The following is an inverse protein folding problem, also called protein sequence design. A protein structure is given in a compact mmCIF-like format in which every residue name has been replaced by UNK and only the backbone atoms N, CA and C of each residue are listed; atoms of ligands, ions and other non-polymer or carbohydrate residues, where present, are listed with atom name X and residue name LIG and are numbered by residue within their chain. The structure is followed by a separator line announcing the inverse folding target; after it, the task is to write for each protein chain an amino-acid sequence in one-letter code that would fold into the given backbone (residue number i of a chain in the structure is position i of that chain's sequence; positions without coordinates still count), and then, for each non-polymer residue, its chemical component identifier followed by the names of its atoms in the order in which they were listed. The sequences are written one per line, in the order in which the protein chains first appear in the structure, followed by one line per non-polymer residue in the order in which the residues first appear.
data_IF_148301668886
#
_entry.id   IF_148301668886
#
_cell.length_a   1.000
_cell.length_b   1.000
_cell.length_c   1.000
_cell.angle_alpha   90.00
_cell.angle_beta   90.00
_cell.angle_gamma   90.00
#
_symmetry.space_group_name_H-M   'P 1'
#
loop_
_entity.id
_entity.type
_entity.pdbx_description
1 polymer ?
#
# COMPACT_ATOMS: atom_id res chain seq x y z
N UNK A 1 -15.61 -56.38 39.51
CA UNK A 1 -14.19 -55.47 39.72
C UNK A 1 -14.16 -54.86 38.42
N UNK A 2 -14.09 -53.47 38.18
CA UNK A 2 -13.66 -52.84 37.10
C UNK A 2 -12.76 -52.58 36.39
N UNK A 3 -11.70 -52.56 36.33
CA UNK A 3 -10.02 -52.20 35.99
C UNK A 3 -10.10 -51.09 35.43
N UNK A 4 -9.88 -49.59 35.47
CA UNK A 4 -10.19 -48.47 34.25
C UNK A 4 -8.28 -48.47 34.04
N UNK A 5 -8.25 -48.82 32.84
CA UNK A 5 -6.79 -48.56 32.68
C UNK A 5 -6.30 -46.82 32.91
N UNK A 6 -5.41 -46.93 33.78
CA UNK A 6 -4.56 -45.27 34.07
C UNK A 6 -4.20 -45.05 32.70
N UNK A 7 -4.37 -44.50 31.95
CA UNK A 7 -4.14 -43.44 31.02
C UNK A 7 -2.50 -42.74 31.57
N UNK A 8 -1.22 -43.42 31.42
CA UNK A 8 -0.15 -43.03 31.18
C UNK A 8 -0.09 -42.08 29.95
N UNK A 9 -0.14 -40.78 30.20
CA UNK A 9 0.11 -39.49 29.04
C UNK A 9 0.99 -40.13 28.45
N UNK A 10 0.95 -40.24 27.28
CA UNK A 10 2.17 -40.75 25.97
C UNK A 10 2.94 -39.02 25.81
N UNK A 11 3.42 -38.76 26.79
CA UNK A 11 4.53 -37.64 26.83
C UNK A 11 5.32 -38.04 26.10
N UNK A 12 5.39 -37.86 24.64
CA UNK A 12 6.15 -38.17 23.66
C UNK A 12 7.36 -37.11 23.73
N UNK A 13 8.73 -37.31 24.02
CA UNK A 13 9.78 -36.47 24.34
C UNK A 13 10.03 -36.02 22.91
N UNK A 14 9.65 -36.74 21.72
CA UNK A 14 10.37 -36.02 20.41
C UNK A 14 9.38 -34.97 20.35
N UNK A 15 7.98 -35.24 20.30
CA UNK A 15 7.20 -33.77 19.82
C UNK A 15 7.63 -32.56 20.62
N UNK A 16 7.93 -33.13 22.22
CA UNK A 16 8.44 -31.37 22.52
C UNK A 16 9.46 -31.10 22.07
N UNK A 17 10.27 -31.72 21.35
CA UNK A 17 11.87 -31.09 20.68
C UNK A 17 11.25 -30.09 19.44
N UNK A 18 10.03 -31.07 18.81
CA UNK A 18 9.71 -29.96 17.79
C UNK A 18 9.11 -28.74 18.03
N UNK A 19 8.27 -28.67 19.13
CA UNK A 19 7.43 -27.57 19.50
C UNK A 19 8.58 -26.71 20.31
N UNK A 20 9.49 -26.93 20.78
CA UNK A 20 10.62 -25.94 20.99
C UNK A 20 11.47 -25.59 19.93
N UNK A 21 11.61 -25.90 18.76
CA UNK A 21 12.15 -25.74 17.40
C UNK A 21 11.10 -25.10 16.88
N UNK A 22 10.25 -25.04 16.62
CA UNK A 22 8.96 -23.98 16.31
C UNK A 22 8.49 -22.86 16.88
N UNK A 23 9.01 -22.95 18.25
CA UNK A 23 9.05 -21.75 18.64
C UNK A 23 9.91 -20.83 18.82
N UNK A 24 11.44 -21.20 18.57
CA UNK A 24 12.47 -20.72 18.20
C UNK A 24 12.57 -20.20 17.06
N UNK A 25 11.70 -20.77 16.14
CA UNK A 25 11.92 -20.41 14.66
C UNK A 25 10.90 -19.39 14.22
N UNK A 26 9.95 -19.19 15.57
CA UNK A 26 8.75 -17.79 15.26
C UNK A 26 9.32 -16.70 16.10
N UNK A 27 10.47 -17.14 17.40
CA UNK A 27 10.69 -15.82 17.83
C UNK A 27 12.05 -15.69 16.96
N UNK A 28 12.70 -16.30 16.20
CA UNK A 28 13.12 -15.58 15.11
C UNK A 28 13.33 -14.75 13.80
N UNK A 29 12.23 -14.24 14.03
CA UNK A 29 11.28 -13.43 13.31
C UNK A 29 11.57 -12.22 13.54
N UNK A 30 12.93 -11.55 13.16
CA UNK A 30 13.12 -10.04 13.79
C UNK A 30 11.81 -9.47 13.14
N UNK A 31 11.40 -8.14 14.10
CA UNK A 31 10.29 -7.55 13.88
C UNK A 31 11.54 -6.02 12.98
N UNK A 32 11.24 -6.46 11.47
CA UNK A 32 11.99 -5.72 10.68
C UNK A 32 11.01 -4.28 10.53
N UNK A 33 11.19 -3.20 10.68
CA UNK A 33 11.47 -2.17 10.65
C UNK A 33 10.40 -1.42 8.95
N UNK A 34 9.04 -1.84 9.49
CA UNK A 34 8.13 -1.73 8.83
C UNK A 34 7.42 0.08 8.49
N UNK A 35 8.15 0.85 7.20
CA UNK A 35 7.42 1.69 7.41
C UNK A 35 5.74 1.45 5.88
N UNK A 36 4.83 2.02 6.83
CA UNK A 36 3.69 1.57 6.14
C UNK A 36 2.90 3.27 5.77
N UNK A 37 2.64 2.89 4.90
CA UNK A 37 1.12 4.22 4.26
C UNK A 37 0.22 4.53 5.29
N UNK A 38 -0.17 5.57 5.97
CA UNK A 38 -1.21 5.90 6.94
C UNK A 38 -2.40 5.37 6.12
N UNK A 39 -3.62 4.93 6.63
CA UNK A 39 -4.26 4.47 6.25
C UNK A 39 -6.04 6.36 5.70
N UNK A 40 -4.97 7.03 6.62
CA UNK A 40 -5.52 8.44 6.27
C UNK A 40 -5.05 9.10 4.65
N UNK A 41 -3.63 8.45 4.45
CA UNK A 41 -3.12 8.94 2.98
C UNK A 41 -3.43 7.75 1.48
N UNK A 42 -3.67 7.23 1.94
CA UNK A 42 -4.19 6.29 1.33
C UNK A 42 -5.87 6.60 0.73
N UNK A 43 -6.62 6.90 2.21
CA UNK A 43 -8.08 7.34 1.68
C UNK A 43 -8.16 8.75 0.99
N UNK A 44 -6.75 9.30 1.03
CA UNK A 44 -6.54 10.60 0.19
C UNK A 44 -6.32 10.85 -1.34
N UNK A 45 -5.93 9.34 -1.27
CA UNK A 45 -5.19 8.70 -2.75
C UNK A 45 -6.48 8.13 -3.75
N UNK A 46 -7.87 7.80 -2.83
CA UNK A 46 -8.67 7.61 -3.72
C UNK A 46 -8.76 8.50 -5.08
N UNK A 47 -9.16 7.77 -5.87
CA UNK A 47 -9.70 8.60 -7.42
C UNK A 47 -10.12 9.92 -7.39
N UNK A 48 -9.99 11.67 -6.74
CA UNK A 48 -11.04 12.41 -7.02
C UNK A 48 -11.83 12.65 -8.00
N UNK A 49 -12.61 12.94 -8.18
CA UNK A 49 -13.63 13.36 -9.10
C UNK A 49 -12.95 14.63 -10.27
N UNK A 50 -11.74 15.23 -9.64
CA UNK A 50 -10.93 15.60 -10.44
C UNK A 50 -10.10 14.89 -11.82
N UNK A 51 -10.05 13.75 -11.35
CA UNK A 51 -9.99 12.52 -12.28
C UNK A 51 -10.83 12.78 -13.98
N UNK A 52 -12.04 12.90 -13.89
CA UNK A 52 -12.77 12.72 -15.28
C UNK A 52 -13.00 13.75 -16.09
N UNK A 53 -12.80 15.31 -15.50
CA UNK A 53 -12.76 16.73 -15.79
C UNK A 53 -10.77 16.58 -16.50
N UNK A 54 -10.04 16.20 -15.54
CA UNK A 54 -8.33 15.80 -16.54
C UNK A 54 -8.80 15.42 -17.74
N UNK A 55 -9.63 14.13 -18.27
CA UNK A 55 -9.78 13.14 -19.15
C UNK A 55 -10.20 14.14 -20.12
N UNK A 56 -11.43 14.92 -19.78
CA UNK A 56 -11.87 15.95 -21.11
C UNK A 56 -11.49 17.40 -21.51
N UNK A 57 -10.33 17.66 -20.26
CA UNK A 57 -9.36 18.69 -20.76
C UNK A 57 -8.23 18.13 -21.43
N UNK A 58 -7.80 16.97 -21.08
CA UNK A 58 -6.67 16.60 -22.44
C UNK A 58 -6.90 16.36 -23.69
N UNK A 59 -8.38 15.73 -24.14
CA UNK A 59 -8.60 15.61 -25.05
C UNK A 59 -9.15 16.76 -26.56
N UNK A 60 -9.42 17.82 -25.42
CA UNK A 60 -9.84 19.19 -26.07
C UNK A 60 -8.09 19.76 -26.74
N UNK A 61 -7.42 19.41 -25.37
CA UNK A 61 -6.06 19.99 -26.09
C UNK A 61 -5.28 19.18 -27.11
N UNK A 62 -5.31 17.98 -27.16
CA UNK A 62 -5.18 17.07 -27.93
C UNK A 62 -6.01 17.54 -29.61
N UNK A 63 -7.21 17.37 -29.77
CA UNK A 63 -7.67 17.93 -30.72
C UNK A 63 -7.23 19.42 -31.00
N UNK A 64 -7.03 20.52 -30.16
CA UNK A 64 -6.48 21.66 -30.79
C UNK A 64 -5.20 21.21 -31.45
N UNK A 65 -4.00 20.88 -30.85
CA UNK A 65 -3.09 20.74 -31.14
C UNK A 65 -2.83 20.05 -32.38
N UNK A 66 -4.06 18.67 -32.94
CA UNK A 66 -3.86 17.95 -34.21
C UNK A 66 -4.60 18.81 -35.08
N UNK A 67 -5.26 20.30 -34.91
CA UNK A 67 -5.74 21.25 -36.00
C UNK A 67 -4.71 22.23 -36.16
N UNK A 68 -3.33 22.48 -35.40
CA UNK A 68 -2.39 23.15 -35.16
C UNK A 68 -2.93 24.52 -34.88
N UNK A 69 -4.07 25.00 -33.90
CA UNK A 69 -4.63 26.11 -33.51
C UNK A 69 -4.24 26.36 -31.73
N UNK A 70 -3.65 25.04 -31.69
CA UNK A 70 -3.04 25.37 -29.68
C UNK A 70 -1.68 26.42 -29.67
N UNK A 71 -2.10 27.37 -28.96
CA UNK A 71 -1.44 28.53 -28.88
C UNK A 71 -1.00 28.28 -27.36
N UNK A 72 0.37 28.30 -26.64
CA UNK A 72 0.83 28.60 -25.49
C UNK A 72 0.35 29.66 -24.74
N UNK A 73 -0.15 30.02 -24.21
CA UNK A 73 -0.20 31.40 -22.95
C UNK A 73 1.19 31.41 -22.30
N UNK A 74 1.88 32.32 -22.76
CA UNK A 74 3.51 32.58 -22.12
C UNK A 74 2.90 32.48 -20.29
N UNK A 75 1.97 33.96 -20.43
CA UNK A 75 1.61 34.56 -18.77
C UNK A 75 1.67 33.58 -18.19
N UNK A 76 0.20 32.67 -18.58
CA UNK A 76 -0.40 31.30 -17.74
C UNK A 76 0.85 30.73 -17.33
N UNK A 77 1.13 30.16 -18.32
CA UNK A 77 2.54 29.50 -18.02
C UNK A 77 3.65 29.80 -17.07
N UNK A 78 3.74 31.08 -16.98
CA UNK A 78 4.60 31.62 -15.85
C UNK A 78 4.17 31.87 -14.66
N UNK A 79 2.72 31.89 -14.94
CA UNK A 79 2.23 31.88 -13.59
C UNK A 79 2.12 30.66 -12.74
N UNK A 80 1.54 29.40 -13.45
CA UNK A 80 1.90 28.44 -12.63
C UNK A 80 3.15 27.71 -12.62
N UNK A 81 4.30 28.20 -13.11
CA UNK A 81 5.41 27.70 -12.90
C UNK A 81 5.83 28.00 -11.43
N UNK A 82 5.45 29.94 -11.24
CA UNK A 82 5.30 30.35 -9.75
C UNK A 82 4.53 29.70 -9.14
N UNK A 83 3.14 29.79 -9.07
CA UNK A 83 2.22 29.33 -7.99
C UNK A 83 2.59 27.38 -7.70
N UNK A 84 2.95 26.90 -8.66
CA UNK A 84 3.91 25.60 -8.20
C UNK A 84 4.83 25.30 -7.32
N UNK A 85 5.80 26.58 -7.71
CA UNK A 85 7.46 26.06 -6.40
C UNK A 85 6.73 27.67 -5.40
N UNK A 86 5.89 28.16 -5.81
CA UNK A 86 5.78 29.25 -3.89
C UNK A 86 5.50 28.17 -3.10
N UNK A 87 6.09 27.85 -1.94
CA UNK A 87 6.04 27.33 -0.81
C UNK A 87 5.55 28.59 0.10
#
# INVERSE_FOLDING_TARGET
MKISNIGLNQVNPYKRNQQQTEKVQNASKASTDQLEISSVAKSMQTKSPVEVEQAERVQAIKAQIDAGTYKVDAKQLASNILNYYRI
#
